data_IF_841017393333
#
_entry.id   IF_841017393333
#
_cell.length_a   1.000
_cell.length_b   1.000
_cell.length_c   1.000
_cell.angle_alpha   90.00
_cell.angle_beta   90.00
_cell.angle_gamma   90.00
#
_symmetry.space_group_name_H-M   'P 1'
#
loop_
_entity.id
_entity.type
_entity.pdbx_description
1 polymer ?
#
# COMPACT_ATOMS: atom_id res chain seq x y z
N UNK A 1 44.81 42.63 -14.46
CA UNK A 1 43.86 41.22 -14.55
C UNK A 1 44.29 40.68 -12.98
N UNK A 2 42.78 40.86 -12.28
CA UNK A 2 42.69 40.45 -11.31
C UNK A 2 42.56 38.58 -11.99
N UNK A 3 43.25 37.55 -11.13
CA UNK A 3 42.95 36.41 -11.23
C UNK A 3 41.94 35.89 -10.59
N UNK A 4 40.31 35.75 -10.70
CA UNK A 4 39.73 34.89 -9.51
C UNK A 4 39.87 33.84 -9.45
N UNK A 5 40.18 32.91 -8.54
CA UNK A 5 39.97 31.72 -8.15
C UNK A 5 38.55 31.26 -7.58
N UNK A 6 38.81 30.26 -8.82
CA UNK A 6 37.53 29.20 -8.73
C UNK A 6 37.49 28.34 -7.94
N UNK A 7 36.79 28.26 -6.70
CA UNK A 7 36.26 27.09 -5.62
C UNK A 7 35.82 26.34 -6.52
N UNK A 8 36.11 24.52 -6.40
CA UNK A 8 35.03 23.51 -6.74
C UNK A 8 34.30 23.40 -5.93
N UNK A 9 32.64 23.90 -6.68
CA UNK A 9 31.63 23.20 -5.92
C UNK A 9 31.85 21.91 -5.52
N UNK A 10 31.25 21.27 -4.30
CA UNK A 10 31.31 19.45 -4.27
C UNK A 10 30.22 19.44 -4.87
N UNK A 11 29.96 18.49 -5.96
CA UNK A 11 28.95 18.03 -5.95
C UNK A 11 28.33 16.98 -4.96
N UNK A 12 27.47 16.98 -4.09
CA UNK A 12 26.70 16.50 -3.30
C UNK A 12 25.55 15.32 -4.64
N UNK A 13 26.24 14.26 -5.14
CA UNK A 13 25.93 13.08 -5.42
C UNK A 13 25.17 12.28 -4.16
N UNK A 14 24.01 13.08 -4.49
CA UNK A 14 22.71 11.92 -3.90
C UNK A 14 22.63 10.64 -4.32
N UNK A 15 23.11 9.67 -3.90
CA UNK A 15 23.59 8.28 -4.36
C UNK A 15 21.95 7.88 -4.30
N UNK A 16 20.88 7.96 -4.91
CA UNK A 16 19.54 7.06 -4.78
C UNK A 16 20.11 6.00 -4.96
N UNK A 17 19.91 5.22 -3.52
CA UNK A 17 20.18 3.83 -3.78
C UNK A 17 18.51 3.48 -4.44
N UNK A 18 18.81 2.45 -5.60
CA UNK A 18 17.55 2.01 -5.98
C UNK A 18 16.82 1.66 -4.81
N UNK A 19 15.88 1.93 -4.39
CA UNK A 19 15.03 1.37 -3.74
C UNK A 19 14.40 0.11 -4.32
N UNK A 20 14.79 -0.67 -3.52
CA UNK A 20 13.95 -1.95 -4.27
C UNK A 20 12.34 -1.84 -4.05
N UNK A 21 12.14 -2.05 -5.31
CA UNK A 21 10.67 -1.50 -5.90
C UNK A 21 9.89 -2.84 -5.37
N UNK A 22 10.29 -3.42 -4.34
CA UNK A 22 9.34 -4.69 -3.86
C UNK A 22 8.78 -3.87 -3.10
N UNK A 23 6.97 -3.99 -3.70
CA UNK A 23 5.51 -3.94 -2.64
C UNK A 23 5.25 -4.85 -2.06
N UNK A 24 4.47 -4.95 -0.74
CA UNK A 24 3.76 -6.02 0.26
C UNK A 24 2.60 -5.84 -0.02
N UNK A 25 1.28 -6.37 -0.39
CA UNK A 25 0.31 -6.58 -0.65
C UNK A 25 -0.07 -6.91 1.22
N UNK A 26 -1.39 -6.46 2.09
CA UNK A 26 -1.75 -6.48 3.06
C UNK A 26 -3.42 -6.22 3.36
N UNK A 27 -3.78 -7.59 3.59
CA UNK A 27 -5.14 -7.81 3.50
C UNK A 27 -5.28 -7.39 5.25
N UNK A 28 -6.00 -7.29 5.84
CA UNK A 28 -6.49 -7.17 6.99
C UNK A 28 -7.90 -6.88 7.25
N UNK A 29 -8.49 -7.79 7.21
CA UNK A 29 -9.80 -8.59 7.29
C UNK A 29 -10.64 -8.74 8.23
N UNK A 30 -10.75 -7.24 9.26
CA UNK A 30 -11.44 -7.00 10.51
C UNK A 30 -13.01 -7.50 10.38
N UNK A 31 -13.34 -7.30 11.68
CA UNK A 31 -14.40 -7.60 11.70
C UNK A 31 -15.85 -6.91 11.37
N UNK A 32 -15.33 -5.54 11.31
CA UNK A 32 -16.24 -4.32 10.93
C UNK A 32 -16.25 -4.30 9.57
N UNK A 33 -15.24 -4.54 9.11
CA UNK A 33 -14.70 -3.80 7.90
C UNK A 33 -12.84 -4.32 7.20
N UNK A 34 -13.04 -3.84 6.05
CA UNK A 34 -11.81 -4.64 6.01
C UNK A 34 -10.65 -3.58 5.20
N UNK A 35 -9.35 -3.64 5.92
CA UNK A 35 -8.39 -2.68 5.12
C UNK A 35 -7.76 -3.37 4.35
N UNK A 36 -7.05 -2.54 3.51
CA UNK A 36 -6.03 -2.64 2.92
C UNK A 36 -4.42 -1.75 2.92
N UNK A 37 -3.06 -2.33 2.68
CA UNK A 37 -2.45 -1.81 2.57
C UNK A 37 -1.37 -2.13 1.39
N UNK A 38 -0.48 -0.80 1.17
CA UNK A 38 0.79 -1.48 0.07
C UNK A 38 1.76 -0.89 0.99
N UNK A 39 2.81 -1.78 1.12
CA UNK A 39 4.35 -1.97 2.27
C UNK A 39 5.40 -1.98 1.46
N UNK A 40 6.69 -1.20 1.84
CA UNK A 40 7.89 -1.19 0.88
C UNK A 40 8.55 -2.42 1.79
N UNK A 41 9.60 -2.56 1.84
CA UNK A 41 10.56 -3.53 1.86
C UNK A 41 11.20 -3.16 3.59
N UNK A 42 10.92 -1.71 3.93
CA UNK A 42 11.05 -1.34 5.09
C UNK A 42 9.90 -1.61 6.28
N UNK A 43 8.86 -1.50 5.78
CA UNK A 43 7.75 -1.79 6.35
C UNK A 43 6.76 -0.34 6.28
N UNK A 44 7.22 0.19 5.43
CA UNK A 44 6.29 1.74 5.13
C UNK A 44 5.60 1.53 5.16
N UNK A 45 4.27 2.28 5.29
CA UNK A 45 3.09 2.47 4.64
C UNK A 45 3.03 3.27 3.29
N UNK A 46 2.92 2.81 1.90
CA UNK A 46 2.70 3.56 1.11
C UNK A 46 1.56 4.17 0.51
N UNK A 47 0.24 3.13 0.37
CA UNK A 47 -0.84 3.35 0.22
C UNK A 47 -1.99 2.48 1.30
N UNK A 48 -2.71 2.73 1.52
CA UNK A 48 -3.53 2.21 2.31
C UNK A 48 -5.40 2.50 1.82
N UNK A 49 -6.11 1.60 1.99
CA UNK A 49 -8.04 2.02 1.60
C UNK A 49 -8.66 1.40 2.86
N UNK A 50 -9.98 1.51 3.17
CA UNK A 50 -10.78 0.88 4.09
C UNK A 50 -12.02 0.74 3.37
N UNK A 51 -12.79 0.42 3.59
CA UNK A 51 -14.57 -0.73 3.44
C UNK A 51 -15.10 -0.74 4.80
N UNK A 52 -15.87 -0.56 5.62
CA UNK A 52 -16.35 -1.15 6.63
C UNK A 52 -18.20 -1.49 5.84
N UNK A 53 -17.85 -2.64 6.06
CA UNK A 53 -19.19 -3.77 5.80
C UNK A 53 -20.42 -3.53 6.06
N UNK A 54 -21.59 -3.87 4.83
CA UNK A 54 -22.49 -3.12 5.15
C UNK A 54 -23.18 -4.07 6.27
N UNK A 55 -24.49 -3.41 6.55
CA UNK A 55 -25.26 -3.82 7.44
C UNK A 55 -25.76 -5.11 6.82
N UNK A 56 -25.21 -6.61 8.26
CA UNK A 56 -25.48 -7.89 7.76
C UNK A 56 -27.70 -7.89 7.16
N UNK A 57 -27.52 -8.74 6.79
CA UNK A 57 -28.57 -9.41 6.22
C UNK A 57 -29.79 -9.92 7.49
N UNK A 58 -30.82 -10.08 7.91
CA UNK A 58 -31.46 -10.18 9.07
C UNK A 58 -31.61 -11.61 9.61
N UNK A 59 -31.51 -12.28 8.14
CA UNK A 59 -31.68 -13.81 8.50
C UNK A 59 -29.87 -14.46 9.17
N UNK A 60 -29.00 -14.04 9.09
CA UNK A 60 -27.19 -14.12 9.44
C UNK A 60 -27.71 -13.90 10.76
N UNK A 61 -27.60 -15.51 11.12
CA UNK A 61 -27.23 -15.66 13.20
C UNK A 61 -26.28 -14.34 13.39
N UNK A 62 -26.38 -13.94 14.53
CA UNK A 62 -26.12 -12.77 15.65
C UNK A 62 -24.00 -12.62 15.46
N UNK A 63 -23.53 -13.50 14.89
CA UNK A 63 -22.07 -13.99 14.80
C UNK A 63 -21.51 -14.50 13.57
N UNK A 64 -22.46 -14.57 12.59
CA UNK A 64 -22.34 -14.55 11.39
C UNK A 64 -21.81 -13.56 10.20
N UNK A 65 -21.51 -13.59 9.13
CA UNK A 65 -20.68 -13.08 8.68
C UNK A 65 -21.21 -13.79 7.31
N UNK A 66 -21.58 -12.97 6.03
CA UNK A 66 -21.40 -13.51 4.67
C UNK A 66 -20.01 -13.55 3.94
N UNK A 67 -19.66 -14.58 3.44
CA UNK A 67 -17.99 -14.53 2.89
C UNK A 67 -17.96 -13.40 1.79
N UNK A 68 -18.97 -13.31 1.08
CA UNK A 68 -19.46 -12.34 0.08
C UNK A 68 -18.65 -11.26 0.27
N UNK A 69 -19.19 -10.92 1.33
CA UNK A 69 -18.87 -9.66 1.90
C UNK A 69 -17.47 -9.24 2.10
N UNK A 70 -16.82 -10.58 2.66
CA UNK A 70 -14.86 -9.93 2.99
C UNK A 70 -14.56 -10.15 1.35
N UNK A 71 -15.05 -10.94 0.42
CA UNK A 71 -14.40 -10.91 -0.83
C UNK A 71 -14.32 -10.06 -1.14
N UNK A 72 -15.88 -9.09 -1.71
CA UNK A 72 -16.26 -7.73 -2.35
C UNK A 72 -15.18 -6.55 -1.80
N UNK A 73 -15.11 -6.83 -0.20
CA UNK A 73 -14.64 -5.22 0.09
C UNK A 73 -13.35 -5.66 0.00
N UNK A 74 -12.34 -7.07 0.57
CA UNK A 74 -10.54 -6.93 0.07
C UNK A 74 -10.55 -6.61 -1.45
N UNK A 75 -11.50 -7.08 -2.07
CA UNK A 75 -11.16 -6.62 -3.61
C UNK A 75 -10.91 -4.98 -4.05
N UNK A 76 -12.01 -4.20 -3.20
CA UNK A 76 -12.39 -3.34 -3.55
C UNK A 76 -11.10 -1.91 -2.88
N UNK A 77 -10.77 -1.98 -1.39
CA UNK A 77 -9.77 -2.07 -1.10
C UNK A 77 -8.41 -2.12 -1.15
N UNK A 78 -8.22 -3.10 -1.89
CA UNK A 78 -6.76 -3.24 -2.89
C UNK A 78 -6.59 -2.70 -3.70
N UNK A 79 -8.19 -2.79 -4.85
CA UNK A 79 -7.93 -1.92 -6.16
C UNK A 79 -7.42 -0.64 -5.77
N UNK A 80 -8.35 0.32 -4.54
CA UNK A 80 -8.27 1.32 -4.71
C UNK A 80 -6.43 1.91 -4.00
N UNK A 81 -5.88 0.47 -2.84
CA UNK A 81 -4.60 0.63 -2.48
C UNK A 81 -3.58 0.91 -3.71
N UNK A 82 -3.64 0.03 -4.62
CA UNK A 82 -2.98 -0.19 -5.98
C UNK A 82 -2.97 0.88 -6.76
N UNK A 83 -3.99 1.47 -6.77
CA UNK A 83 -4.18 2.48 -7.92
C UNK A 83 -3.48 3.70 -7.48
N UNK A 84 -2.67 3.76 -6.14
CA UNK A 84 -2.05 4.83 -5.69
C UNK A 84 -0.67 4.67 -6.11
N UNK A 85 -0.03 3.26 -6.58
CA UNK A 85 1.10 3.37 -6.96
C UNK A 85 1.80 3.08 -8.29
N UNK A 86 2.79 3.91 -7.70
CA UNK A 86 3.67 3.99 -10.10
C UNK A 86 3.92 2.93 -10.72
N UNK A 87 3.82 1.58 -10.12
CA UNK A 87 4.09 0.53 -10.79
C UNK A 87 2.86 -0.47 -10.92
N UNK A 88 2.17 -0.53 -10.29
CA UNK A 88 0.82 -1.06 -9.86
C UNK A 88 0.89 -1.86 -9.67
N UNK A 89 0.24 -3.24 -9.75
CA UNK A 89 0.02 -4.38 -9.44
C UNK A 89 2.06 -5.51 -9.75
N UNK A 90 2.81 -5.04 -10.51
CA UNK A 90 3.15 -5.80 -11.14
C UNK A 90 4.70 -5.61 -10.13
N UNK A 91 4.92 -4.46 -9.25
CA UNK A 91 5.49 -4.28 -8.14
C UNK A 91 5.20 -5.00 -7.09
N UNK A 92 4.56 -5.67 -6.85
CA UNK A 92 3.49 -6.65 -5.86
C UNK A 92 4.98 -7.83 -5.56
N UNK A 93 5.76 -8.44 -4.90
CA UNK A 93 6.22 -9.17 -4.56
C UNK A 93 5.88 -10.18 -3.71
N UNK A 94 4.69 -9.94 -2.43
CA UNK A 94 4.20 -10.87 -1.91
C UNK A 94 2.75 -10.14 -1.36
N UNK A 95 2.20 -11.30 -0.76
CA UNK A 95 1.25 -11.21 -0.68
C UNK A 95 0.30 -11.42 1.05
N UNK A 96 0.16 -10.64 2.06
CA UNK A 96 -0.14 -11.29 3.62
C UNK A 96 -1.64 -10.96 3.88
N UNK A 97 -1.94 -11.78 4.79
CA UNK A 97 -3.57 -11.69 5.29
C UNK A 97 -3.32 -12.25 6.69
#
# INVERSE_FOLDING_TARGET
MVGQSICPSVQFQLIVIPMNDRLFAIFDIGTTGTRSAIVDEEGREISKAYEEYPQKPKEVQVHEQLADTFWRTSVNTMQRAISGCKYGSDAIYGVIV
#
